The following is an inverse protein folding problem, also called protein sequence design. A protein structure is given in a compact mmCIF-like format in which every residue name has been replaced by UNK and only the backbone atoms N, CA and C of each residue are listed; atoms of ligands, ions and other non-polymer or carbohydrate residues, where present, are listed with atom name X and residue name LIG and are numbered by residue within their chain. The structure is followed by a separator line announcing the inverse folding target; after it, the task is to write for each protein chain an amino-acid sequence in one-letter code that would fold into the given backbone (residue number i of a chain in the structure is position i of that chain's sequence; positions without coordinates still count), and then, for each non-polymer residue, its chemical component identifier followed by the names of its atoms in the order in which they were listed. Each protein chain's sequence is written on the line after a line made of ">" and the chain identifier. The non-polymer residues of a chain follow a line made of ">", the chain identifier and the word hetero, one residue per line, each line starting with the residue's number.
data_IF_046533458718
#
_entry.id   IF_046533458718
#
_cell.length_a   1.000
_cell.length_b   1.000
_cell.length_c   1.000
_cell.angle_alpha   90.00
_cell.angle_beta   90.00
_cell.angle_gamma   90.00
#
_symmetry.space_group_name_H-M   'P 1'
#
loop_
_entity.id
_entity.type
_entity.pdbx_description
1 polymer ?
#
# COMPACT_ATOMS: atom_id res chain seq x y z
N UNK A 1 -9.58 15.10 -5.79
CA UNK A 1 -10.22 14.28 -4.93
C UNK A 1 -11.15 14.82 -3.55
N UNK A 2 -12.13 14.51 -3.08
CA UNK A 2 -13.37 14.91 -2.30
C UNK A 2 -12.81 13.91 -1.07
N UNK A 3 -12.91 14.94 0.37
CA UNK A 3 -12.12 14.39 1.16
C UNK A 3 -13.33 13.03 1.52
N UNK A 4 -12.63 11.63 2.18
CA UNK A 4 -12.91 10.71 2.47
C UNK A 4 -14.40 11.18 3.67
N UNK A 5 -15.89 10.10 3.12
CA UNK A 5 -17.12 10.25 4.10
C UNK A 5 -16.53 9.95 5.68
N UNK A 6 -17.24 10.63 6.52
CA UNK A 6 -17.20 9.99 7.84
C UNK A 6 -17.83 8.67 7.96
N UNK A 7 -17.00 7.80 9.13
CA UNK A 7 -17.00 6.86 9.55
C UNK A 7 -18.63 6.82 9.96
N UNK A 8 -19.86 6.41 9.73
CA UNK A 8 -21.18 6.52 10.69
C UNK A 8 -21.21 5.87 11.48
N UNK A 9 -20.26 5.25 12.09
CA UNK A 9 -20.72 4.23 13.48
C UNK A 9 -19.67 5.39 14.30
N UNK A 10 -19.02 6.62 14.17
CA UNK A 10 -18.05 7.12 15.40
C UNK A 10 -18.25 7.99 14.85
N UNK A 11 -18.81 8.90 13.33
CA UNK A 11 -19.17 10.28 13.04
C UNK A 11 -17.62 10.74 13.10
N UNK A 12 -16.20 10.11 12.92
CA UNK A 12 -15.17 10.63 12.92
C UNK A 12 -14.31 10.79 11.64
N UNK A 13 -13.30 11.06 11.34
CA UNK A 13 -12.64 11.02 9.81
C UNK A 13 -11.63 9.62 9.90
N UNK A 14 -11.76 9.01 8.95
CA UNK A 14 -10.46 8.38 8.39
C UNK A 14 -9.49 8.97 8.54
N UNK A 15 -7.96 8.38 9.21
CA UNK A 15 -7.04 8.57 9.04
C UNK A 15 -6.38 9.07 8.01
N UNK A 16 -5.40 9.91 7.30
CA UNK A 16 -4.58 10.25 6.59
C UNK A 16 -4.22 8.95 5.75
N UNK A 17 -3.27 8.22 6.92
CA UNK A 17 -2.60 6.88 6.90
C UNK A 17 -3.38 6.03 6.21
N UNK A 18 -4.54 5.55 6.80
CA UNK A 18 -5.79 4.74 5.78
C UNK A 18 -6.34 4.97 4.61
N UNK A 19 -6.01 6.61 4.19
CA UNK A 19 -7.02 7.20 2.94
C UNK A 19 -5.73 7.34 2.50
N UNK A 20 -4.13 6.97 1.99
CA UNK A 20 -3.11 6.89 1.99
C UNK A 20 -2.86 5.95 1.09
N UNK A 21 -2.78 4.41 2.34
CA UNK A 21 -2.57 3.05 2.15
C UNK A 21 -3.99 2.76 0.85
N UNK A 22 -4.68 2.74 1.21
CA UNK A 22 -5.96 3.19 0.37
C UNK A 22 -5.97 3.37 -1.37
N UNK A 23 -5.39 4.68 -1.42
CA UNK A 23 -4.51 5.11 -2.31
C UNK A 23 -3.19 4.44 -3.19
N UNK A 24 -2.10 4.32 -2.55
CA UNK A 24 -0.87 3.49 -3.00
C UNK A 24 -1.87 1.99 -3.59
N UNK A 25 -2.69 1.01 -2.73
CA UNK A 25 -2.98 -0.02 -3.14
C UNK A 25 -4.05 0.18 -4.65
N UNK A 26 -4.89 1.46 -5.11
CA UNK A 26 -5.56 1.61 -6.43
C UNK A 26 -4.48 1.76 -7.36
N UNK A 27 -3.59 2.47 -6.90
CA UNK A 27 -2.42 3.24 -7.37
C UNK A 27 -1.59 2.03 -7.88
N UNK A 28 -1.58 1.32 -7.39
CA UNK A 28 -0.87 -0.37 -7.83
C UNK A 28 0.90 0.23 -7.26
N UNK A 29 1.12 1.35 -6.05
CA UNK A 29 2.37 1.36 -5.48
C UNK A 29 3.39 0.14 -4.96
N UNK A 30 4.41 0.92 -5.51
CA UNK A 30 5.76 -0.63 -4.85
C UNK A 30 5.83 -0.46 -3.15
N UNK A 31 6.62 -1.42 -3.11
CA UNK A 31 6.11 -1.66 -1.39
C UNK A 31 7.18 -0.65 -0.55
N UNK A 32 8.40 -0.26 -1.45
CA UNK A 32 9.83 0.53 -0.97
C UNK A 32 9.19 2.25 -1.22
N UNK A 33 7.86 2.10 -1.53
CA UNK A 33 7.25 3.87 -1.29
C UNK A 33 6.38 3.71 -0.43
N UNK A 34 5.99 2.50 0.25
CA UNK A 34 4.72 2.74 1.47
C UNK A 34 5.81 3.27 3.03
N UNK A 35 4.76 4.02 3.86
CA UNK A 35 6.01 4.97 4.66
C UNK A 35 6.53 5.78 4.44
N UNK A 36 6.62 6.35 3.24
CA UNK A 36 7.44 7.52 2.49
C UNK A 36 6.40 8.74 2.50
N UNK A 37 7.27 9.99 2.47
CA UNK A 37 6.84 11.22 2.16
C UNK A 37 6.27 11.52 1.11
N UNK A 38 5.22 11.45 0.91
CA UNK A 38 4.05 11.93 -0.58
C UNK A 38 3.97 13.49 -0.32
N UNK A 39 3.60 14.07 -1.73
CA UNK A 39 3.59 15.72 -1.94
C UNK A 39 2.45 15.10 -2.78
N UNK A 40 1.74 16.06 -2.80
CA UNK A 40 0.70 16.13 -3.70
C UNK A 40 0.73 17.48 -3.99
N UNK A 41 0.63 18.49 -5.49
CA UNK A 41 0.30 19.73 -5.72
C UNK A 41 -1.56 19.78 -5.94
N UNK A 42 -2.12 20.27 -5.48
CA UNK A 42 -3.48 20.69 -5.34
C UNK A 42 -3.75 22.27 -5.10
N UNK A 43 -4.17 22.72 -6.49
CA UNK A 43 -4.59 24.16 -6.23
C UNK A 43 -3.78 25.04 -6.69
N UNK A 44 -2.43 24.82 -6.39
CA UNK A 44 -1.30 25.41 -6.13
C UNK A 44 -0.56 25.85 -4.73
N UNK A 45 -0.83 24.59 -4.10
CA UNK A 45 -0.17 24.68 -2.62
C UNK A 45 0.44 23.51 -2.58
N UNK A 46 1.66 22.72 -2.11
CA UNK A 46 1.68 21.35 -1.91
C UNK A 46 1.11 21.57 -0.61
N UNK A 47 0.39 19.80 -0.50
CA UNK A 47 0.45 18.90 0.77
C UNK A 47 1.02 17.61 0.71
N UNK A 48 2.04 17.67 1.75
CA UNK A 48 2.64 16.47 2.20
C UNK A 48 1.48 15.82 3.20
N UNK A 49 1.85 14.65 2.85
CA UNK A 49 1.50 13.16 3.50
C UNK A 49 2.24 11.96 4.49
N UNK A 50 2.77 11.77 5.65
CA UNK A 50 3.68 11.19 5.84
C UNK A 50 4.70 11.93 6.77
N UNK A 51 5.94 11.23 6.40
CA UNK A 51 5.92 9.95 6.39
C UNK A 51 4.95 9.07 7.76
N UNK A 52 4.97 7.82 7.86
CA UNK A 52 4.11 7.42 8.62
C UNK A 52 5.20 6.14 8.94
N UNK A 53 5.28 5.95 10.46
CA UNK A 53 5.59 4.28 10.94
C UNK A 53 5.26 3.46 10.08
N UNK A 54 6.51 2.73 9.55
CA UNK A 54 6.43 1.54 9.06
C UNK A 54 5.89 0.05 9.70
N UNK A 55 5.54 0.56 10.74
CA UNK A 55 4.93 -1.13 11.72
C UNK A 55 3.38 -0.32 11.49
N UNK A 56 3.29 1.04 11.68
CA UNK A 56 1.75 1.20 11.57
C UNK A 56 1.09 1.04 9.90
N UNK A 57 1.70 1.18 9.03
CA UNK A 57 1.65 1.14 7.19
C UNK A 57 1.36 -1.07 7.23
N UNK A 58 2.04 -1.44 8.16
CA UNK A 58 1.92 -2.84 8.05
C UNK A 58 0.63 -3.36 8.71
N UNK A 59 0.36 -3.14 10.12
CA UNK A 59 -0.75 -3.22 10.65
C UNK A 59 -2.41 -3.05 9.24
N UNK A 60 -2.27 -1.78 8.76
CA UNK A 60 -4.01 -1.60 8.27
C UNK A 60 -3.19 -3.12 6.88
N UNK A 61 -1.95 -2.80 5.94
CA UNK A 61 -1.92 -3.70 4.59
C UNK A 61 -2.00 -5.13 5.15
N UNK A 62 -1.62 -5.60 6.53
CA UNK A 62 -1.84 -6.97 6.81
C UNK A 62 -3.59 -7.53 7.20
N UNK A 63 -4.11 -6.54 7.62
CA UNK A 63 -5.87 -6.10 8.32
C UNK A 63 -6.17 -6.19 6.52
N UNK A 64 -6.26 -5.83 5.87
CA UNK A 64 -6.49 -5.54 4.20
C UNK A 64 -6.01 -7.17 3.57
N UNK A 65 -5.03 -8.10 3.64
CA UNK A 65 -4.51 -8.83 3.03
C UNK A 65 -4.58 -10.28 3.73
N UNK A 66 -5.16 -10.15 5.25
CA UNK A 66 -5.69 -11.23 5.71
C UNK A 66 -7.12 -11.43 5.29
N UNK A 67 -7.87 -10.72 5.09
CA UNK A 67 -9.20 -9.99 4.44
C UNK A 67 -9.41 -10.56 3.20
N UNK A 68 -8.06 -10.96 2.52
CA UNK A 68 -8.27 -10.88 0.98
C UNK A 68 -8.72 -10.06 0.32
N UNK A 69 -8.26 -9.03 0.38
CA UNK A 69 -8.62 -7.51 -0.34
C UNK A 69 -7.57 -6.87 -1.11
N UNK A 70 -6.25 -7.65 -0.46
CA UNK A 70 -5.07 -6.99 -1.66
C UNK A 70 -4.34 -8.55 -2.11
N UNK A 71 -3.42 -8.39 -3.02
CA UNK A 71 -2.36 -9.26 -3.78
C UNK A 71 -1.05 -8.34 -3.81
N UNK A 72 0.06 -8.85 -3.71
CA UNK A 72 1.00 -8.42 -4.38
C UNK A 72 1.99 -9.17 -5.82
N UNK A 73 2.36 -8.08 -6.68
CA UNK A 73 2.65 -8.07 -7.62
C UNK A 73 3.66 -8.09 -8.49
N UNK A 74 4.51 -8.35 -8.93
CA UNK A 74 5.58 -7.82 -9.70
C UNK A 74 5.88 -8.09 -11.20
N UNK A 75 6.52 -6.88 -12.05
CA UNK A 75 6.57 -6.98 -13.46
C UNK A 75 7.68 -8.25 -13.71
N UNK A 76 6.85 -9.07 -14.90
CA UNK A 76 7.73 -10.44 -15.23
C UNK A 76 9.13 -10.15 -15.90
N UNK A 77 9.07 -8.78 -17.11
CA UNK A 77 10.36 -8.40 -17.71
C UNK A 77 10.61 -7.11 -16.98
N UNK A 78 11.80 -6.91 -17.05
CA UNK A 78 12.80 -6.17 -17.32
C UNK A 78 12.83 -5.65 -18.61
N UNK A 79 12.43 -4.25 -18.75
CA UNK A 79 12.85 -3.58 -20.50
C UNK A 79 13.93 -2.89 -20.31
N UNK A 80 14.81 -3.48 -20.49
CA UNK A 80 16.31 -1.58 -20.94
C UNK A 80 15.54 -0.72 -22.00
N UNK A 81 15.57 0.34 -21.65
CA UNK A 81 15.63 1.45 -22.21
C UNK A 81 17.23 2.01 -22.20
N UNK A 82 17.67 1.84 -23.43
CA UNK A 82 18.45 2.30 -23.73
C UNK A 82 18.67 3.70 -23.18
N UNK A 83 19.81 4.36 -23.16
CA UNK A 83 20.29 5.73 -22.42
C UNK A 83 19.65 6.21 -20.94
N UNK A 84 20.80 5.31 -20.26
CA UNK A 84 20.80 5.61 -18.53
C UNK A 84 19.96 5.81 -17.81
N UNK A 85 18.34 5.26 -18.05
CA UNK A 85 17.32 5.58 -16.68
C UNK A 85 17.01 4.23 -17.11
N UNK A 86 17.63 3.27 -16.09
CA UNK A 86 16.98 2.03 -15.65
C UNK A 86 16.66 1.87 -14.34
N UNK A 87 15.19 1.51 -13.91
CA UNK A 87 14.93 0.76 -12.84
C UNK A 87 14.53 -0.27 -13.46
N UNK A 88 15.50 -1.02 -13.11
CA UNK A 88 15.37 -2.70 -13.02
C UNK A 88 15.65 -3.10 -11.86
N UNK A 89 14.37 -4.04 -11.50
CA UNK A 89 14.84 -4.86 -10.48
C UNK A 89 15.17 -6.02 -10.63
N UNK A 90 16.15 -6.62 -11.49
CA UNK A 90 16.31 -8.11 -11.29
C UNK A 90 16.21 -8.45 -9.57
N UNK A 91 15.22 -9.03 -9.78
CA UNK A 91 14.39 -10.33 -8.09
C UNK A 91 15.28 -11.22 -8.10
N UNK A 92 16.78 -11.29 -7.45
CA UNK A 92 17.16 -12.79 -6.24
C UNK A 92 16.01 -12.72 -5.31
N UNK A 93 15.22 -13.10 -5.98
CA UNK A 93 13.99 -13.47 -4.59
C UNK A 93 13.54 -15.05 -4.62
N UNK A 94 13.88 -15.78 -4.13
CA UNK A 94 13.02 -17.25 -4.07
C UNK A 94 11.26 -17.08 -4.28
N UNK A 95 10.79 -16.47 -3.86
CA UNK A 95 9.69 -16.61 -4.36
C UNK A 95 9.07 -16.72 -6.01
N UNK A 96 10.22 -16.05 -7.15
CA UNK A 96 9.60 -16.01 -8.35
C UNK A 96 9.46 -16.88 -9.16
N UNK A 97 9.68 -18.36 -8.28
CA UNK A 97 9.26 -19.53 -8.64
C UNK A 97 8.24 -19.97 -8.61
N UNK A 98 7.71 -19.61 -7.50
CA UNK A 98 5.95 -19.81 -6.62
C UNK A 98 5.24 -18.86 -7.00
N UNK A 99 5.59 -17.78 -8.09
CA UNK A 99 4.29 -16.85 -8.61
C UNK A 99 3.52 -17.31 -9.68
N UNK A 100 2.73 -16.84 -9.68
CA UNK A 100 1.79 -17.18 -11.01
C UNK A 100 1.87 -16.11 -11.91
N UNK A 101 2.31 -16.29 -13.36
CA UNK A 101 2.39 -15.58 -14.47
C UNK A 101 0.61 -15.27 -14.60
N UNK A 102 0.70 -14.04 -14.88
CA UNK A 102 -0.44 -13.11 -15.66
C UNK A 102 0.42 -12.02 -16.90
N UNK A 103 -0.03 -12.21 -17.78
CA UNK A 103 0.29 -11.79 -19.06
C UNK A 103 1.96 -11.12 -18.64
N UNK A 104 2.27 -9.71 -18.30
CA UNK A 104 3.39 -9.38 -18.02
C UNK A 104 3.44 -8.90 -16.40
N UNK A 105 2.87 -9.50 -15.70
CA UNK A 105 3.20 -9.51 -13.96
C UNK A 105 3.07 -10.95 -13.47
N UNK A 106 3.62 -10.87 -12.37
CA UNK A 106 3.92 -12.05 -11.68
C UNK A 106 3.21 -11.96 -10.08
N UNK A 107 2.04 -12.69 -10.12
CA UNK A 107 1.19 -12.84 -8.79
C UNK A 107 1.95 -13.59 -8.10
N UNK A 108 2.21 -13.08 -6.71
CA UNK A 108 3.21 -13.67 -5.71
C UNK A 108 1.65 -14.92 -5.09
N UNK A 109 2.57 -15.66 -4.58
CA UNK A 109 1.98 -16.60 -3.21
C UNK A 109 1.60 -16.44 -2.28
N UNK A 110 0.45 -16.68 -2.05
CA UNK A 110 -0.03 -15.73 -0.41
C UNK A 110 1.05 -16.22 0.29
N UNK A 111 1.67 -17.02 1.00
CA UNK A 111 2.72 -17.13 1.53
C UNK A 111 3.43 -16.22 1.50
N UNK A 112 3.74 -15.65 0.59
CA UNK A 112 5.43 -15.25 0.36
C UNK A 112 4.71 -13.61 0.52
N UNK A 113 4.01 -13.49 -0.36
CA UNK A 113 2.94 -11.69 0.09
C UNK A 113 2.85 -11.88 1.39
N UNK A 114 2.32 -12.18 2.36
CA UNK A 114 2.05 -12.35 3.58
C UNK A 114 3.47 -12.01 4.71
N UNK A 115 5.09 -13.16 3.76
CA UNK A 115 6.20 -12.73 4.29
C UNK A 115 6.53 -11.59 4.13
N UNK A 116 6.49 -10.94 3.09
CA UNK A 116 6.84 -9.49 2.85
C UNK A 116 6.04 -8.42 3.32
N UNK A 117 4.74 -8.82 3.44
CA UNK A 117 3.64 -7.53 4.46
C UNK A 117 4.14 -8.04 5.63
N UNK A 118 4.83 -8.96 6.19
CA UNK A 118 5.08 -9.05 7.51
C UNK A 118 6.00 -8.69 8.15
N UNK A 119 7.35 -8.10 6.96
CA UNK A 119 8.49 -7.89 7.70
C UNK A 119 8.34 -6.10 6.93
N UNK A 120 8.61 -5.07 7.81
CA UNK A 120 8.47 -3.77 6.42
C UNK A 120 9.82 -3.78 6.21
N UNK A 121 10.85 -4.37 7.16
CA UNK A 121 12.42 -4.31 6.58
C UNK A 121 12.64 -4.99 5.03
N UNK A 122 11.91 -5.35 4.60
CA UNK A 122 11.98 -5.80 3.09
C UNK A 122 11.68 -5.16 2.35
N UNK A 123 10.90 -3.92 2.57
CA UNK A 123 10.41 -2.44 1.39
C UNK A 123 11.24 -1.57 1.42
N UNK A 124 12.33 -2.04 0.56
CA UNK A 124 13.80 -1.05 0.50
C UNK A 124 13.24 -1.78 -1.12
N UNK A 125 14.17 -0.22 -2.02
CA UNK A 125 14.38 -0.17 -3.18
C UNK A 125 15.74 -1.43 -3.86
N UNK A 126 16.66 -2.27 -2.87
CA UNK A 126 17.93 -2.88 -2.74
C UNK A 126 16.88 -4.20 -2.16
N UNK A 127 16.08 -3.98 -1.63
CA UNK A 127 15.19 -5.68 -1.24
C UNK A 127 14.91 -6.82 -1.70
N UNK A 128 14.36 -7.51 -1.50
CA UNK A 128 13.45 -8.54 -1.93
C UNK A 128 12.06 -8.38 -2.38
N UNK A 129 11.76 -7.42 -1.59
CA UNK A 129 10.21 -6.54 -2.31
C UNK A 129 10.55 -5.41 -3.17
N UNK A 130 11.63 -4.99 -3.60
CA UNK A 130 11.96 -3.70 -4.42
C UNK A 130 11.44 -3.51 -5.66
N UNK A 131 10.40 -4.18 -5.72
CA UNK A 131 9.61 -4.46 -7.12
C UNK A 131 7.85 -5.25 -7.21
N UNK A 132 8.16 -5.48 -6.08
CA UNK A 132 6.64 -6.03 -5.17
C UNK A 132 5.65 -4.45 -5.01
N UNK A 133 4.43 -4.86 -5.92
CA UNK A 133 3.40 -3.65 -5.83
C UNK A 133 2.50 -4.05 -4.81
N UNK A 134 1.89 -3.16 -4.64
CA UNK A 134 0.43 -3.72 -4.12
C UNK A 134 -0.36 -3.67 -4.96
N UNK A 135 -1.60 -4.44 -4.90
CA UNK A 135 -2.68 -3.96 -5.69
C UNK A 135 -3.79 -5.11 -4.63
N UNK A 136 -5.09 -4.54 -5.34
CA UNK A 136 -6.28 -5.20 -5.10
C UNK A 136 -6.45 -6.25 -5.95
N UNK A 137 -6.91 -6.98 -4.79
CA UNK A 137 -7.23 -8.80 -5.10
C UNK A 137 -8.46 -8.81 -5.97
N UNK A 138 -9.11 -9.46 -6.77
CA UNK A 138 -10.05 -9.58 -7.50
C UNK A 138 -11.55 -9.39 -6.94
N UNK A 139 -11.34 -10.33 -5.71
CA UNK A 139 -12.67 -10.31 -4.95
C UNK A 139 -13.18 -8.64 -4.10
N UNK A 140 -12.35 -7.70 -4.20
CA UNK A 140 -11.81 -6.20 -3.38
C UNK A 140 -12.91 -5.56 -4.93
N UNK A 141 -12.86 -6.25 -6.09
CA UNK A 141 -12.73 -5.49 -7.07
C UNK A 141 -14.28 -4.56 -6.94
N UNK A 142 -14.80 -3.58 -7.23
CA UNK A 142 -15.48 -2.46 -6.90
C UNK A 142 -16.10 -2.34 -5.70
N UNK A 143 -15.20 -2.85 -4.71
CA UNK A 143 -15.58 -2.17 -3.22
C UNK A 143 -15.56 -0.51 -2.83
N UNK A 144 -15.85 -0.44 -2.47
CA UNK A 144 -16.14 1.10 -1.47
C UNK A 144 -14.66 1.75 -0.71
N UNK A 145 -14.19 2.55 -0.57
CA UNK A 145 -13.28 3.05 0.17
C UNK A 145 -14.37 2.88 1.72
N UNK A 146 -15.43 2.81 2.12
CA UNK A 146 -15.87 2.42 3.14
C UNK A 146 -16.19 1.11 3.48
N UNK A 147 -16.30 0.03 2.11
CA UNK A 147 -15.93 -1.39 2.72
C UNK A 147 -14.57 -1.94 3.05
N UNK A 148 -13.52 -1.01 2.31
CA UNK A 148 -12.03 -1.01 3.24
C UNK A 148 -12.09 -0.84 3.91
N UNK A 149 -12.62 0.64 4.97
CA UNK A 149 -12.03 1.19 5.89
C UNK A 149 -12.83 0.27 7.10
N UNK A 150 -14.23 -0.70 6.63
CA UNK A 150 -14.55 -1.09 7.53
C UNK A 150 -14.12 -3.01 7.93
N UNK A 151 -13.48 -3.56 6.45
CA UNK A 151 -12.23 -4.39 6.78
C UNK A 151 -11.30 -3.76 8.21
N UNK A 152 -11.03 -2.95 8.79
CA UNK A 152 -10.05 -2.26 9.92
C UNK A 152 -10.53 -2.57 11.41
N UNK A 153 -12.06 -3.46 11.11
CA UNK A 153 -12.09 -3.31 12.42
C UNK A 153 -11.47 -3.91 13.78
N UNK A 154 -11.40 -3.72 14.36
CA UNK A 154 -10.27 -4.14 16.03
C UNK A 154 -9.20 -3.60 15.59
N UNK A 155 -8.26 -3.27 14.43
CA UNK A 155 -7.09 -1.55 14.89
C UNK A 155 -7.31 -0.91 15.84
N UNK A 156 -6.41 -0.13 16.51
CA UNK A 156 -6.25 1.23 17.33
C UNK A 156 -7.54 2.20 16.76
N UNK A 157 -7.78 2.44 17.74
CA UNK A 157 -8.70 3.91 17.25
C UNK A 157 -7.35 5.03 16.87
N UNK A 158 -5.86 5.35 17.03
CA UNK A 158 -5.51 6.03 16.59
C UNK A 158 -4.50 6.39 15.05
N UNK A 159 -4.90 4.68 14.82
CA UNK A 159 -4.58 4.44 13.33
C UNK A 159 -5.39 4.45 13.05
N UNK A 160 -6.87 4.24 13.06
CA UNK A 160 -8.00 4.70 12.37
C UNK A 160 -8.24 5.73 11.89
N UNK A 161 -7.83 6.45 13.01
CA UNK A 161 -8.86 8.18 12.86
C UNK A 161 -7.75 9.03 13.27
N UNK A 162 -6.25 8.68 13.43
CA UNK A 162 -5.28 9.52 13.85
C UNK A 162 -5.36 9.85 15.05
N UNK A 163 -4.63 10.74 15.52
CA UNK A 163 -4.48 10.86 17.00
C UNK A 163 -5.28 12.41 17.51
N UNK A 164 -6.15 12.46 18.54
CA UNK A 164 -6.92 13.88 18.54
C UNK A 164 -6.00 14.71 19.29
N UNK A 165 -4.75 14.16 19.46
CA UNK A 165 -3.49 15.23 20.60
C UNK A 165 -2.69 16.00 19.06
N UNK A 166 -2.52 15.82 18.43
CA UNK A 166 -1.70 15.80 16.91
C UNK A 166 -2.09 16.88 16.39
N UNK A 167 -3.25 17.21 16.64
CA UNK A 167 -3.87 18.73 15.72
C UNK A 167 -3.34 18.49 14.41
N UNK A 168 -4.90 18.15 13.56
CA UNK A 168 -4.30 18.13 11.68
C UNK A 168 -3.34 19.64 11.58
N UNK A 169 -3.22 20.20 10.97
CA UNK A 169 -2.45 21.52 10.33
C UNK A 169 -3.73 21.90 9.67
N UNK A 170 -3.84 23.21 9.80
CA UNK A 170 -4.98 23.70 9.08
C UNK A 170 -4.66 23.85 7.60
#
# INVERSE_FOLDING_TARGET
>A
MTRAPLDPATGRRPSDLVQQLWLSVMEEVFLWNIGTLITDYRGGAAVSYGPWAAEDCRLVLLRWFDRGLLDCVATRRATTVGTGEVVHYEYEADWRDRATVHGQHLILARDDAGALLRDPGTWRTDGVGAGVMLCRSDDSDGWSFDDWFAALAGLPDELLYGNPAAGEPA
#
